data_IF_385245130945
#
_entry.id   IF_385245130945
#
_cell.length_a   1.000
_cell.length_b   1.000
_cell.length_c   1.000
_cell.angle_alpha   90.00
_cell.angle_beta   90.00
_cell.angle_gamma   90.00
#
_symmetry.space_group_name_H-M   'P 1'
#
loop_
_entity.id
_entity.type
_entity.pdbx_description
1 polymer ?
#
# COMPACT_ATOMS: atom_id res chain seq x y z
N UNK A 1 39.88 -26.54 10.51
CA UNK A 1 38.68 -25.75 9.76
C UNK A 1 37.84 -25.05 11.32
N UNK A 2 38.19 -23.98 11.19
CA UNK A 2 37.26 -23.51 12.32
C UNK A 2 35.92 -22.36 11.20
N UNK A 3 34.99 -22.78 12.10
CA UNK A 3 33.42 -22.33 11.66
C UNK A 3 33.53 -21.20 11.89
N UNK A 4 33.47 -20.33 11.20
CA UNK A 4 33.07 -18.66 11.76
C UNK A 4 31.59 -18.78 12.11
N UNK A 5 31.15 -18.85 13.17
CA UNK A 5 29.76 -17.75 13.74
C UNK A 5 29.40 -16.43 13.56
N UNK A 6 29.19 -16.45 12.01
CA UNK A 6 28.52 -14.92 11.84
C UNK A 6 27.51 -14.34 12.50
N UNK A 7 27.89 -13.68 13.72
CA UNK A 7 26.81 -13.50 14.13
C UNK A 7 25.83 -12.18 13.81
N UNK A 8 24.93 -11.96 14.13
CA UNK A 8 24.15 -11.23 13.36
C UNK A 8 24.36 -9.53 13.69
N UNK A 9 24.49 -8.51 13.09
CA UNK A 9 25.13 -7.33 13.50
C UNK A 9 24.13 -6.51 14.40
N UNK A 10 24.78 -6.05 15.95
CA UNK A 10 24.13 -5.31 16.69
C UNK A 10 23.03 -4.21 16.16
N UNK A 11 23.08 -3.91 14.77
CA UNK A 11 21.83 -3.30 14.15
C UNK A 11 20.65 -3.92 13.38
N UNK A 12 21.22 -4.83 13.26
CA UNK A 12 20.18 -5.88 12.65
C UNK A 12 18.76 -6.09 14.33
N UNK A 13 19.65 -6.53 14.98
CA UNK A 13 19.10 -6.69 16.41
C UNK A 13 18.37 -5.82 16.89
N UNK A 14 19.05 -4.27 16.79
CA UNK A 14 18.35 -3.13 17.37
C UNK A 14 17.48 -2.82 16.48
N UNK A 15 17.34 -3.01 15.17
CA UNK A 15 15.83 -2.68 13.96
C UNK A 15 15.05 -3.92 13.95
N UNK A 16 15.64 -4.90 14.40
CA UNK A 16 14.59 -5.86 14.12
C UNK A 16 13.49 -5.97 16.14
N UNK A 17 13.73 -5.30 16.92
CA UNK A 17 13.04 -4.82 17.92
C UNK A 17 12.85 -3.58 18.88
N UNK A 18 12.05 -3.30 19.28
CA UNK A 18 11.76 -2.07 19.77
C UNK A 18 12.62 -1.92 20.99
N UNK A 19 13.82 -0.91 21.16
CA UNK A 19 14.70 -0.53 22.47
C UNK A 19 14.23 0.39 22.81
N UNK A 20 13.79 -0.02 24.56
CA UNK A 20 13.06 1.03 25.64
C UNK A 20 14.22 1.94 25.72
N UNK A 21 15.81 1.84 25.55
CA UNK A 21 16.68 2.38 26.32
C UNK A 21 16.52 4.17 25.06
N UNK A 22 16.43 3.72 23.61
CA UNK A 22 16.03 5.14 22.72
C UNK A 22 14.72 5.29 22.58
N UNK A 23 13.66 4.39 23.20
CA UNK A 23 12.05 5.06 23.26
C UNK A 23 11.70 4.61 24.51
N UNK A 24 11.72 6.14 25.46
CA UNK A 24 10.98 5.32 26.80
C UNK A 24 9.83 5.24 27.05
N UNK A 25 9.68 4.35 27.16
CA UNK A 25 7.97 3.62 27.40
C UNK A 25 7.10 4.40 26.01
N UNK A 26 6.91 3.44 25.12
CA UNK A 26 6.33 4.36 23.79
C UNK A 26 4.40 3.91 23.90
N UNK A 27 3.86 4.79 23.80
CA UNK A 27 2.52 5.06 24.17
C UNK A 27 2.02 3.89 23.07
N UNK A 28 1.04 3.26 23.25
CA UNK A 28 0.41 2.27 22.72
C UNK A 28 -0.67 2.83 21.70
N UNK A 29 -1.07 4.41 22.07
CA UNK A 29 -1.89 5.15 21.15
C UNK A 29 -0.63 5.31 20.08
N UNK A 30 0.17 6.13 20.16
CA UNK A 30 0.82 6.65 19.18
C UNK A 30 1.94 5.75 18.62
N UNK A 31 1.69 4.23 19.02
CA UNK A 31 2.21 3.46 18.37
C UNK A 31 1.18 2.68 17.11
N UNK A 32 0.58 2.92 17.35
CA UNK A 32 -1.20 2.65 16.59
C UNK A 32 -1.03 3.49 15.51
N UNK A 33 -0.52 5.23 15.54
CA UNK A 33 -1.01 6.51 14.72
C UNK A 33 0.22 6.05 13.79
N UNK A 34 1.72 5.94 14.75
CA UNK A 34 2.73 5.49 13.56
C UNK A 34 2.60 4.59 12.47
N UNK A 35 1.92 3.38 12.85
CA UNK A 35 1.79 1.99 12.32
C UNK A 35 0.63 2.11 10.98
N UNK A 36 -0.31 3.26 11.48
CA UNK A 36 -1.21 3.10 10.53
C UNK A 36 -1.04 4.18 9.17
N UNK A 37 0.64 5.31 9.75
CA UNK A 37 0.81 6.39 8.89
C UNK A 37 1.39 5.46 7.94
N UNK A 38 2.51 4.99 8.15
CA UNK A 38 3.28 3.92 7.60
C UNK A 38 2.88 3.08 6.46
N UNK A 39 1.73 2.32 6.51
CA UNK A 39 0.82 1.48 6.06
C UNK A 39 1.04 2.08 4.28
N UNK A 40 0.65 2.91 4.21
CA UNK A 40 0.63 3.73 2.95
C UNK A 40 1.54 5.25 2.61
N UNK A 41 1.85 5.81 3.83
CA UNK A 41 3.02 6.83 4.01
C UNK A 41 4.28 6.54 3.94
N UNK A 42 5.10 5.29 3.82
CA UNK A 42 6.68 4.92 4.09
C UNK A 42 6.79 4.67 2.25
N UNK A 43 7.42 5.66 1.93
CA UNK A 43 7.59 6.43 0.51
C UNK A 43 8.84 5.04 -0.07
N UNK A 44 9.79 4.39 0.75
CA UNK A 44 10.34 3.56 0.50
C UNK A 44 9.90 2.10 0.38
N UNK A 45 9.18 2.12 1.10
CA UNK A 45 7.97 0.64 0.87
C UNK A 45 7.27 0.80 -0.45
N UNK A 46 6.82 1.89 -0.38
CA UNK A 46 5.85 1.67 -1.63
C UNK A 46 6.16 1.70 -2.95
N UNK A 47 7.70 1.45 -3.54
CA UNK A 47 8.31 1.23 -4.48
C UNK A 47 7.98 -0.10 -5.00
N UNK A 48 7.64 -1.22 -4.06
CA UNK A 48 6.98 -2.88 -4.21
C UNK A 48 5.73 -2.59 -5.12
N UNK A 49 4.53 -1.72 -4.89
CA UNK A 49 3.85 -1.71 -5.74
C UNK A 49 3.60 -1.23 -6.61
N UNK A 50 4.39 -0.14 -7.23
CA UNK A 50 4.58 0.91 -8.34
C UNK A 50 5.44 -0.42 -9.30
N UNK A 51 6.30 -1.18 -8.88
CA UNK A 51 7.42 -1.85 -9.47
C UNK A 51 7.23 -3.37 -9.65
N UNK A 52 6.29 -4.13 -8.59
CA UNK A 52 5.32 -5.34 -8.59
C UNK A 52 4.38 -5.16 -8.95
N UNK A 53 3.69 -5.05 -7.83
CA UNK A 53 2.05 -5.62 -7.69
C UNK A 53 1.13 -4.66 -8.70
N UNK A 54 1.30 -3.55 -9.24
CA UNK A 54 0.62 -3.50 -10.33
C UNK A 54 0.88 -3.63 -11.97
N UNK A 55 2.03 -4.11 -11.84
CA UNK A 55 2.08 -4.93 -13.44
C UNK A 55 1.71 -6.17 -13.00
N UNK A 56 1.97 -6.73 -11.87
CA UNK A 56 1.51 -8.07 -12.03
C UNK A 56 -0.20 -8.31 -12.24
N UNK A 57 -0.81 -7.49 -11.43
CA UNK A 57 -2.00 -7.06 -11.28
C UNK A 57 -2.93 -6.73 -12.87
N UNK A 58 -1.37 -6.35 -13.97
CA UNK A 58 -2.10 -5.88 -15.32
C UNK A 58 -3.01 -4.30 -15.51
N UNK A 59 -2.62 -3.85 -13.93
CA UNK A 59 -3.36 -2.32 -13.90
C UNK A 59 -2.73 -1.42 -14.52
N UNK A 60 -1.28 -1.11 -14.16
CA UNK A 60 -0.68 -0.03 -14.81
C UNK A 60 0.55 -0.74 -15.25
N UNK A 61 1.45 -0.19 -16.83
CA UNK A 61 2.04 -0.54 -17.43
C UNK A 61 2.90 0.53 -18.18
N UNK A 62 4.05 0.57 -18.47
CA UNK A 62 4.16 1.61 -19.35
C UNK A 62 5.80 2.79 -18.57
N UNK A 63 5.31 3.01 -17.17
CA UNK A 63 6.22 3.94 -16.53
C UNK A 63 7.56 2.39 -16.48
N UNK A 64 9.09 3.09 -16.58
CA UNK A 64 10.41 2.41 -16.63
C UNK A 64 10.11 1.41 -15.72
N UNK A 65 9.83 2.34 -13.95
CA UNK A 65 10.02 0.76 -12.68
C UNK A 65 8.90 -0.33 -13.00
N UNK A 66 7.53 -0.17 -13.01
CA UNK A 66 6.41 -1.07 -13.34
C UNK A 66 6.92 -1.59 -14.35
N UNK A 67 7.82 -1.47 -15.36
CA UNK A 67 7.80 -2.36 -17.16
C UNK A 67 8.88 -3.24 -16.60
N UNK A 68 9.93 -2.63 -16.30
CA UNK A 68 11.47 -3.34 -15.97
C UNK A 68 11.39 -4.06 -14.96
N UNK A 69 10.59 -4.15 -13.89
CA UNK A 69 10.21 -4.96 -12.48
C UNK A 69 9.38 -6.11 -13.15
N UNK A 70 8.03 -5.76 -12.33
CA UNK A 70 6.78 -6.63 -12.39
C UNK A 70 6.36 -6.88 -13.87
N UNK A 71 6.96 -6.03 -15.03
CA UNK A 71 6.09 -6.04 -16.18
C UNK A 71 7.01 -7.24 -17.26
N UNK A 72 8.12 -7.30 -16.73
CA UNK A 72 9.00 -8.37 -17.48
C UNK A 72 9.70 -9.40 -16.72
N UNK A 73 9.38 -9.37 -15.25
CA UNK A 73 9.61 -10.40 -14.68
C UNK A 73 10.94 -10.27 -13.62
N UNK A 74 11.66 -9.52 -13.74
CA UNK A 74 12.72 -8.84 -13.22
C UNK A 74 13.09 -9.51 -11.71
N UNK A 75 13.43 -10.27 -11.19
CA UNK A 75 13.93 -10.50 -9.90
C UNK A 75 14.98 -9.69 -9.31
N UNK A 76 14.65 -8.94 -8.84
CA UNK A 76 15.36 -8.16 -7.10
C UNK A 76 14.95 -8.73 -5.91
N UNK A 77 15.92 -8.60 -5.41
CA UNK A 77 16.11 -9.32 -3.86
C UNK A 77 15.75 -8.25 -3.37
N UNK A 78 16.26 -6.72 -3.46
CA UNK A 78 16.14 -5.39 -2.53
C UNK A 78 14.97 -4.67 -2.73
N UNK A 79 14.85 -5.25 -4.30
CA UNK A 79 12.80 -4.67 -4.62
C UNK A 79 12.13 -5.55 -3.85
N UNK A 80 12.07 -6.48 -4.16
CA UNK A 80 11.07 -8.02 -3.23
C UNK A 80 10.68 -7.45 -1.71
N UNK A 81 12.25 -7.02 -1.38
CA UNK A 81 12.38 -7.35 0.35
C UNK A 81 11.70 -5.65 1.30
N UNK A 82 10.97 -5.21 0.00
CA UNK A 82 10.49 -3.74 0.86
C UNK A 82 9.45 -3.69 2.30
N UNK A 83 8.67 -4.66 1.75
CA UNK A 83 7.29 -5.40 2.79
C UNK A 83 8.14 -5.47 3.97
N UNK A 84 9.08 -6.80 3.85
CA UNK A 84 9.26 -7.37 4.87
C UNK A 84 10.68 -6.48 5.65
N UNK A 85 11.49 -5.62 4.75
CA UNK A 85 12.31 -4.95 5.75
C UNK A 85 11.28 -3.37 7.05
N UNK A 86 10.32 -3.19 6.08
CA UNK A 86 9.68 -1.75 6.15
C UNK A 86 9.00 -2.33 7.41
N UNK A 87 8.31 -3.41 8.01
CA UNK A 87 6.90 -3.42 8.17
C UNK A 87 7.89 -4.15 9.76
N UNK A 88 8.84 -5.03 9.65
CA UNK A 88 9.50 -5.88 10.77
C UNK A 88 10.35 -5.14 11.28
N UNK A 89 10.99 -3.52 10.88
CA UNK A 89 11.64 -3.07 11.29
C UNK A 89 10.85 -1.61 12.27
N UNK A 90 9.54 -1.11 11.81
CA UNK A 90 9.03 0.01 11.98
C UNK A 90 7.47 -0.52 12.40
N UNK A 91 6.43 -0.77 12.44
CA UNK A 91 5.02 -0.72 12.57
C UNK A 91 4.68 -1.75 12.99
N UNK A 92 5.47 -3.31 12.41
CA UNK A 92 4.81 -4.37 13.01
C UNK A 92 5.69 -4.81 14.34
N UNK A 93 7.18 -4.69 14.55
CA UNK A 93 7.84 -4.73 15.70
C UNK A 93 7.01 -3.32 16.78
N UNK A 94 6.63 -2.57 16.36
CA UNK A 94 5.90 -1.42 17.79
C UNK A 94 4.73 -2.10 17.68
N UNK A 95 3.56 -2.53 16.72
CA UNK A 95 2.32 -3.15 16.95
C UNK A 95 2.52 -4.42 18.22
N UNK A 96 3.82 -5.37 17.89
CA UNK A 96 3.75 -6.03 19.00
C UNK A 96 4.11 -5.39 19.85
N UNK A 97 5.23 -5.00 20.50
CA UNK A 97 5.66 -4.14 21.51
C UNK A 97 4.42 -3.39 22.19
N UNK A 98 3.72 -2.72 21.55
CA UNK A 98 2.58 -2.10 22.13
C UNK A 98 1.63 -3.06 23.01
N UNK A 99 1.40 -3.94 21.83
CA UNK A 99 0.32 -5.15 22.38
C UNK A 99 0.76 -6.37 23.43
N UNK A 100 2.17 -6.15 23.50
CA UNK A 100 2.51 -7.13 24.58
C UNK A 100 2.30 -6.52 26.08
N UNK A 101 2.76 -5.01 25.94
CA UNK A 101 2.71 -4.14 26.82
C UNK A 101 1.18 -3.93 27.71
N UNK A 102 0.11 -4.30 26.57
CA UNK A 102 -1.21 -3.99 27.04
C UNK A 102 -2.11 -5.49 27.47
N UNK A 103 -1.50 -6.56 27.25
CA UNK A 103 -1.89 -8.14 27.26
C UNK A 103 -2.82 -7.92 28.16
N UNK A 104 -2.44 -7.49 29.66
CA UNK A 104 -2.78 -7.98 30.76
C UNK A 104 -3.79 -7.03 31.54
N UNK A 105 -3.70 -6.24 31.33
CA UNK A 105 -4.38 -4.58 31.47
C UNK A 105 -5.63 -4.18 31.36
N UNK A 106 -6.60 -4.98 31.76
CA UNK A 106 -7.93 -4.70 32.14
C UNK A 106 -8.80 -3.17 31.89
N UNK A 107 -7.82 -2.46 32.03
CA UNK A 107 -8.23 -1.16 31.71
C UNK A 107 -7.45 -0.31 30.14
N UNK A 108 -7.09 -1.59 29.41
CA UNK A 108 -6.46 -0.81 28.28
C UNK A 108 -6.83 -2.22 27.64
N UNK A 109 -8.32 -2.98 27.64
CA UNK A 109 -8.55 -3.54 26.69
C UNK A 109 -9.24 -3.11 25.34
N UNK A 110 -9.47 -2.02 24.89
CA UNK A 110 -9.62 -1.64 23.87
C UNK A 110 -8.53 -1.56 22.90
N UNK A 111 -7.50 -0.55 23.35
CA UNK A 111 -6.17 -0.49 22.61
C UNK A 111 -5.57 -1.92 22.32
N UNK A 112 -5.80 -2.25 23.26
CA UNK A 112 -4.97 -4.06 23.08
C UNK A 112 -5.76 -4.94 21.62
N UNK A 113 -7.38 -4.63 21.71
CA UNK A 113 -7.83 -5.40 20.58
C UNK A 113 -7.98 -4.69 19.58
N UNK A 114 -7.44 -3.25 19.40
CA UNK A 114 -7.02 -2.48 18.65
C UNK A 114 -5.97 -3.11 17.66
N UNK A 115 -4.90 -2.99 18.44
CA UNK A 115 -3.64 -2.78 18.30
C UNK A 115 -3.48 -5.11 17.29
N UNK A 116 -4.18 -6.11 18.10
CA UNK A 116 -4.20 -7.54 17.20
C UNK A 116 -4.81 -7.66 16.47
N UNK A 117 -6.16 -6.29 16.25
CA UNK A 117 -7.22 -6.36 15.14
C UNK A 117 -5.57 -5.88 13.69
N UNK A 118 -4.90 -4.54 14.01
CA UNK A 118 -4.14 -4.04 13.13
C UNK A 118 -2.63 -5.08 13.20
N UNK A 119 -2.21 -5.48 13.93
CA UNK A 119 -1.03 -6.95 14.24
C UNK A 119 -1.48 -7.96 12.94
N UNK A 120 -3.17 -8.38 12.91
CA UNK A 120 -3.41 -9.14 11.75
C UNK A 120 -3.37 -8.83 10.72
N UNK A 121 -3.92 -7.70 10.19
CA UNK A 121 -3.74 -6.95 9.22
C UNK A 121 -2.16 -6.95 8.55
N UNK A 122 -1.61 -6.18 9.07
CA UNK A 122 0.15 -6.14 8.84
C UNK A 122 0.83 -7.60 8.47
N UNK A 123 0.26 -8.03 9.21
CA UNK A 123 1.10 -9.67 9.13
C UNK A 123 -0.31 -10.46 8.21
N UNK A 124 -1.12 -10.31 7.69
CA UNK A 124 -1.70 -10.52 6.61
C UNK A 124 -1.14 -10.52 4.62
N UNK A 125 -0.56 -8.89 5.23
CA UNK A 125 -0.11 -8.32 4.38
C UNK A 125 2.02 -9.32 4.13
N UNK A 126 2.59 -9.30 5.01
CA UNK A 126 4.10 -10.11 5.01
C UNK A 126 3.39 -11.35 4.42
N UNK A 127 2.60 -12.57 5.69
CA UNK A 127 2.25 -13.92 4.49
C UNK A 127 1.77 -13.87 3.07
N UNK A 128 0.41 -12.87 2.82
CA UNK A 128 0.31 -12.87 1.72
C UNK A 128 1.40 -12.56 0.39
N UNK A 129 2.72 -11.94 0.48
CA UNK A 129 3.73 -11.79 -0.03
C UNK A 129 4.62 -12.65 0.04
N UNK A 130 4.99 -13.33 0.89
CA UNK A 130 6.44 -14.34 1.42
C UNK A 130 6.12 -15.55 1.88
N UNK A 131 5.16 -16.31 2.33
CA UNK A 131 4.27 -17.15 2.32
C UNK A 131 4.51 -17.50 4.54
N UNK A 132 5.69 -18.65 4.63
CA UNK A 132 5.93 -19.00 5.73
C UNK A 132 6.65 -17.44 6.19
N UNK A 133 6.74 -17.42 7.77
CA UNK A 133 7.27 -15.62 8.04
C UNK A 133 7.42 -15.76 9.50
N UNK A 134 7.87 -14.92 10.18
CA UNK A 134 8.19 -14.79 11.75
C UNK A 134 6.72 -14.25 11.92
N UNK A 135 6.16 -14.67 12.96
CA UNK A 135 4.94 -14.01 13.80
C UNK A 135 4.68 -14.76 14.77
N UNK A 136 4.65 -15.54 15.38
CA UNK A 136 4.67 -15.80 17.26
C UNK A 136 5.77 -15.47 18.08
N UNK A 137 6.85 -15.39 17.45
CA UNK A 137 7.67 -15.62 17.84
C UNK A 137 8.77 -13.75 17.92
N UNK A 138 8.07 -13.25 16.65
CA UNK A 138 8.51 -11.56 15.87
C UNK A 138 8.44 -10.54 17.18
N UNK A 139 9.83 -10.17 17.15
CA UNK A 139 9.44 -8.74 17.93
C UNK A 139 9.85 -8.82 19.64
N UNK A 140 10.25 -9.81 19.78
CA UNK A 140 10.18 -10.39 21.22
C UNK A 140 11.63 -10.43 21.69
N UNK A 141 12.86 -10.04 21.31
CA UNK A 141 14.02 -10.05 21.50
C UNK A 141 14.46 -9.28 22.92
N UNK A 142 13.97 -8.04 22.65
CA UNK A 142 14.07 -6.92 23.70
C UNK A 142 13.17 -7.58 24.94
N UNK A 143 11.89 -8.44 25.12
CA UNK A 143 10.81 -8.50 25.48
C UNK A 143 11.29 -9.81 25.93
N UNK A 144 11.26 -11.02 25.64
CA UNK A 144 11.92 -12.57 25.78
C UNK A 144 13.03 -12.86 25.99
N UNK A 145 14.11 -12.25 24.93
CA UNK A 145 15.05 -12.68 24.54
C UNK A 145 15.30 -13.57 23.45
N UNK A 146 13.75 -13.24 22.98
CA UNK A 146 13.86 -14.79 21.19
C UNK A 146 14.49 -13.61 19.92
N UNK A 147 15.31 -13.83 19.59
CA UNK A 147 16.43 -12.98 18.91
C UNK A 147 16.20 -14.10 17.82
N UNK A 148 16.46 -15.33 17.48
CA UNK A 148 15.71 -15.71 16.25
C UNK A 148 14.27 -16.44 16.21
N UNK A 149 13.89 -15.44 15.36
CA UNK A 149 12.48 -16.06 15.56
C UNK A 149 12.13 -16.96 14.94
N UNK A 150 11.35 -18.53 15.19
CA UNK A 150 11.15 -19.34 14.02
C UNK A 150 9.88 -18.69 12.50
N UNK A 151 9.73 -19.52 11.58
CA UNK A 151 8.63 -18.62 10.45
C UNK A 151 7.61 -19.89 10.24
N UNK A 152 7.03 -19.40 10.81
CA UNK A 152 5.88 -19.67 11.02
C UNK A 152 5.18 -20.24 9.70
N UNK A 153 4.23 -21.67 9.60
CA UNK A 153 3.69 -21.81 8.56
C UNK A 153 2.46 -20.57 8.51
N UNK A 154 2.23 -20.73 7.13
CA UNK A 154 1.05 -19.57 6.13
C UNK A 154 -0.19 -20.07 6.90
N UNK A 155 -0.58 -21.54 6.97
CA UNK A 155 -1.71 -22.09 7.34
C UNK A 155 -1.68 -22.05 9.07
N UNK A 156 -0.81 -22.25 9.65
CA UNK A 156 -0.75 -21.63 11.09
C UNK A 156 -0.86 -20.23 11.30
N UNK A 157 -0.38 -19.08 10.58
CA UNK A 157 -0.38 -17.77 10.49
C UNK A 157 -1.95 -17.47 10.70
N UNK A 158 -2.72 -18.35 9.27
CA UNK A 158 -4.40 -17.82 8.89
C UNK A 158 -4.96 -18.52 9.97
N UNK A 159 -4.71 -19.66 10.82
CA UNK A 159 -5.52 -20.27 12.48
C UNK A 159 -5.07 -19.20 12.99
N UNK A 160 -4.16 -18.49 13.31
CA UNK A 160 -4.10 -17.48 14.29
C UNK A 160 -4.84 -16.05 14.34
N UNK A 161 -4.65 -16.06 12.71
CA UNK A 161 -5.52 -14.55 12.60
C UNK A 161 -7.46 -14.65 12.99
N UNK A 162 -7.68 -16.02 12.45
CA UNK A 162 -9.04 -16.35 13.03
C UNK A 162 -9.10 -15.96 14.53
N UNK A 163 -8.47 -16.63 15.42
CA UNK A 163 -8.44 -16.40 17.19
C UNK A 163 -7.95 -15.44 17.51
N UNK A 164 -6.96 -14.72 16.98
CA UNK A 164 -6.85 -13.34 17.25
C UNK A 164 -8.39 -12.57 16.97
N UNK A 165 -8.49 -12.10 15.71
CA UNK A 165 -9.93 -11.18 15.57
C UNK A 165 -10.85 -11.50 16.42
N UNK A 166 -11.51 -12.84 16.62
CA UNK A 166 -12.56 -13.68 16.95
C UNK A 166 -12.48 -12.83 18.89
N UNK A 167 -11.50 -13.27 19.36
CA UNK A 167 -11.02 -12.41 21.10
C UNK A 167 -11.17 -11.40 20.91
N UNK A 168 -10.47 -10.59 20.24
CA UNK A 168 -10.11 -9.09 20.10
C UNK A 168 -11.96 -8.44 19.79
N UNK A 169 -12.59 -9.19 18.71
CA UNK A 169 -13.85 -8.72 19.09
C UNK A 169 -15.08 -8.54 20.32
N UNK A 170 -14.33 -10.04 21.24
CA UNK A 170 -14.97 -10.36 22.43
C UNK A 170 -14.74 -9.46 23.60
N UNK A 171 -13.72 -9.07 23.28
CA UNK A 171 -12.81 -8.29 24.33
C UNK A 171 -13.17 -7.07 24.33
N UNK A 172 -13.40 -5.98 23.26
CA UNK A 172 -13.63 -4.93 22.69
C UNK A 172 -15.10 -4.21 23.76
N UNK A 173 -14.58 -3.19 24.26
CA UNK A 173 -15.92 -2.71 25.77
C UNK A 173 -15.50 -1.30 25.35
N UNK A 174 -16.86 -0.82 25.13
CA UNK A 174 -16.79 0.92 24.57
C UNK A 174 -17.13 0.92 25.92
N UNK A 175 -17.46 0.85 27.19
CA UNK A 175 -17.02 1.60 28.52
C UNK A 175 -15.63 1.77 29.16
N UNK A 176 -14.59 0.80 28.41
CA UNK A 176 -13.37 0.85 28.94
C UNK A 176 -12.66 2.39 28.43
N UNK A 177 -11.43 2.03 28.57
CA UNK A 177 -10.60 2.67 27.59
C UNK A 177 -10.68 3.39 26.33
N UNK A 178 -10.31 5.00 26.50
CA UNK A 178 -10.41 5.39 24.87
C UNK A 178 -9.51 5.00 24.07
N UNK A 179 -9.52 4.63 23.02
CA UNK A 179 -8.65 4.53 21.47
C UNK A 179 -8.29 6.21 21.43
N UNK A 180 -6.92 6.39 21.43
CA UNK A 180 -6.70 7.78 20.77
C UNK A 180 -5.77 7.26 19.87
N UNK A 181 -5.21 8.87 19.20
CA UNK A 181 -4.58 8.71 17.83
C UNK A 181 -5.21 7.68 16.83
N UNK A 182 -6.00 7.16 16.81
CA UNK A 182 -6.75 6.10 15.75
C UNK A 182 -7.02 7.05 14.21
N UNK A 183 -6.45 7.05 13.42
CA UNK A 183 -6.43 7.60 12.09
C UNK A 183 -7.51 7.10 11.26
N UNK A 184 -8.57 5.65 11.69
CA UNK A 184 -9.06 4.86 10.78
C UNK A 184 -10.38 5.11 11.01
N UNK A 185 -10.72 5.02 12.51
CA UNK A 185 -11.90 5.21 12.72
C UNK A 185 -12.38 6.06 14.19
N UNK A 186 -11.08 7.08 14.12
CA UNK A 186 -11.01 8.07 15.33
C UNK A 186 -11.55 7.56 16.82
N UNK A 187 -11.12 6.24 16.86
CA UNK A 187 -11.49 5.81 18.28
C UNK A 187 -12.79 5.06 18.43
N UNK A 188 -13.54 4.96 17.35
CA UNK A 188 -14.76 4.38 17.48
C UNK A 188 -14.69 2.74 17.29
N UNK A 189 -14.48 1.74 18.44
CA UNK A 189 -14.08 0.35 18.93
C UNK A 189 -15.11 -0.35 18.25
N UNK A 190 -16.71 0.11 18.13
CA UNK A 190 -17.56 -0.69 17.53
C UNK A 190 -17.39 -1.01 15.95
N UNK A 191 -17.11 -0.19 15.35
CA UNK A 191 -16.11 0.10 13.82
C UNK A 191 -14.68 -0.58 13.30
N UNK A 192 -14.12 -0.62 15.07
CA UNK A 192 -12.95 -1.82 14.87
C UNK A 192 -14.04 -3.34 15.14
N UNK A 193 -14.79 -4.09 15.58
CA UNK A 193 -15.29 -4.99 15.74
C UNK A 193 -15.89 -5.52 14.27
N UNK A 194 -16.17 -4.81 13.85
CA UNK A 194 -16.70 -4.54 12.51
C UNK A 194 -15.69 -5.01 11.35
N UNK A 195 -14.77 -4.30 11.34
CA UNK A 195 -13.33 -4.37 10.18
C UNK A 195 -12.87 -5.57 11.15
N UNK A 196 -12.53 -6.05 11.74
CA UNK A 196 -12.34 -7.46 12.31
C UNK A 196 -13.09 -8.60 11.95
N UNK A 197 -14.51 -8.75 12.03
CA UNK A 197 -15.10 -9.69 11.47
C UNK A 197 -15.05 -9.51 9.81
N UNK A 198 -14.88 -7.80 9.05
CA UNK A 198 -14.88 -8.40 7.85
C UNK A 198 -13.54 -8.66 7.17
N UNK A 199 -12.31 -8.65 7.92
CA UNK A 199 -10.96 -9.13 7.84
C UNK A 199 -11.05 -10.94 7.98
N UNK A 200 -11.99 -11.63 8.90
CA UNK A 200 -12.35 -12.79 9.22
C UNK A 200 -13.48 -13.27 7.92
N UNK A 201 -14.36 -12.45 6.98
CA UNK A 201 -14.64 -13.09 5.87
C UNK A 201 -13.53 -12.95 4.85
N UNK A 202 -13.02 -11.79 4.65
CA UNK A 202 -11.72 -11.68 3.86
C UNK A 202 -10.47 -13.09 3.96
N UNK A 203 -10.38 -13.32 4.73
CA UNK A 203 -9.23 -14.11 5.15
C UNK A 203 -10.14 -16.10 5.06
N UNK A 204 -11.37 -16.20 5.17
CA UNK A 204 -11.37 -17.35 5.04
C UNK A 204 -12.25 -17.43 3.69
N UNK A 205 -12.71 -16.63 3.15
CA UNK A 205 -12.59 -16.76 1.35
C UNK A 205 -11.35 -16.37 0.90
N UNK A 206 -9.79 -16.48 1.38
CA UNK A 206 -8.90 -16.39 0.80
C UNK A 206 -8.47 -18.10 1.01
N UNK A 207 -8.96 -18.75 2.06
CA UNK A 207 -8.57 -20.39 2.13
C UNK A 207 -9.53 -21.03 1.64
N UNK A 208 -10.40 -20.34 0.90
CA UNK A 208 -11.78 -21.48 0.21
C UNK A 208 -11.34 -22.58 -0.59
N UNK A 209 -10.26 -22.36 -1.39
CA UNK A 209 -10.25 -23.18 -1.71
C UNK A 209 -8.98 -24.38 -1.32
N UNK A 210 -8.36 -24.20 -0.07
CA UNK A 210 -7.43 -25.16 0.30
C UNK A 210 -8.06 -25.76 1.42
N UNK A 211 -8.96 -24.62 1.75
CA UNK A 211 -9.58 -26.02 2.99
C UNK A 211 -11.16 -25.31 3.08
N UNK A 212 -12.24 -25.62 2.29
CA UNK A 212 -13.33 -25.20 2.02
C UNK A 212 -14.03 -25.13 3.29
N UNK A 213 -14.07 -26.65 3.93
CA UNK A 213 -14.43 -26.94 5.08
C UNK A 213 -14.60 -25.87 6.59
N UNK A 214 -13.20 -25.24 6.43
CA UNK A 214 -12.78 -24.22 7.57
C UNK A 214 -12.95 -22.86 6.80
N UNK A 215 -13.18 -22.43 5.56
CA UNK A 215 -13.24 -20.98 5.18
C UNK A 215 -15.15 -21.16 5.32
N UNK A 216 -15.51 -22.41 5.02
CA UNK A 216 -17.14 -21.88 5.07
C UNK A 216 -17.57 -21.83 6.66
N UNK A 217 -16.86 -22.61 7.71
CA UNK A 217 -16.98 -22.56 9.14
C UNK A 217 -16.94 -20.95 9.65
N UNK A 218 -15.86 -20.40 9.46
CA UNK A 218 -15.40 -19.29 9.92
C UNK A 218 -16.04 -17.86 8.81
N UNK A 219 -16.32 -17.74 7.58
CA UNK A 219 -16.69 -17.29 6.89
C UNK A 219 -18.44 -17.05 7.69
N UNK A 220 -19.35 -17.68 8.06
CA UNK A 220 -20.57 -17.86 9.08
C UNK A 220 -20.47 -17.39 10.20
N UNK A 221 -19.32 -17.80 10.93
CA UNK A 221 -19.01 -17.77 12.13
C UNK A 221 -18.77 -16.04 12.60
N UNK A 222 -18.09 -15.34 10.96
CA UNK A 222 -18.04 -14.12 11.19
C UNK A 222 -19.04 -13.12 10.67
N UNK A 223 -19.91 -13.40 10.35
CA UNK A 223 -21.28 -13.05 10.30
C UNK A 223 -22.55 -12.76 11.26
N UNK A 224 -21.80 -14.19 12.30
CA UNK A 224 -22.64 -13.65 13.56
C UNK A 224 -22.21 -13.79 14.60
N UNK A 225 -20.57 -12.87 14.81
CA UNK A 225 -20.18 -12.40 15.60
C UNK A 225 -20.27 -10.93 16.10
N UNK A 226 -19.92 -10.52 17.67
CA UNK A 226 -20.17 -9.12 18.41
C UNK A 226 -20.17 -8.32 17.04
N UNK A 227 -20.61 -7.47 17.20
CA UNK A 227 -20.41 -5.62 16.24
C UNK A 227 -20.86 -6.08 14.79
N UNK A 228 -21.21 -7.56 14.37
CA UNK A 228 -21.34 -7.78 12.67
C UNK A 228 -20.46 -7.53 12.23
N UNK A 229 -20.16 -7.38 10.55
CA UNK A 229 -19.51 -7.03 9.32
C UNK A 229 -19.78 -5.60 9.30
N UNK A 230 -18.65 -5.15 8.29
CA UNK A 230 -18.78 -3.82 7.33
C UNK A 230 -20.32 -3.63 6.55
N UNK A 231 -20.98 -3.11 7.12
CA UNK A 231 -22.52 -3.68 5.73
C UNK A 231 -22.64 -2.27 4.76
N UNK A 232 -22.24 -1.30 5.06
CA UNK A 232 -21.93 0.23 4.42
C UNK A 232 -20.88 0.83 4.39
N UNK A 233 -20.46 2.23 3.86
CA UNK A 233 -19.58 2.76 3.18
C UNK A 233 -19.07 3.63 4.58
N UNK A 234 -20.30 3.94 5.66
CA UNK A 234 -19.48 4.88 6.68
C UNK A 234 -18.74 4.03 7.55
N UNK A 235 -18.58 3.16 7.30
CA UNK A 235 -17.37 1.68 8.57
C UNK A 235 -16.30 1.58 7.45
N UNK A 236 -16.33 1.80 6.06
CA UNK A 236 -15.08 1.76 5.52
C UNK A 236 -13.97 2.34 6.33
N UNK A 237 -12.53 0.77 6.11
CA UNK A 237 -11.10 1.52 6.90
C UNK A 237 -10.22 1.94 6.11
N UNK A 238 -10.60 3.55 5.84
CA UNK A 238 -9.81 4.39 5.70
C UNK A 238 -8.76 4.70 6.45
N UNK A 239 -7.14 4.93 5.91
CA UNK A 239 -6.80 6.10 6.88
C UNK A 239 -6.89 7.30 6.43
N UNK A 240 -6.71 8.11 7.18
CA UNK A 240 -6.44 9.58 7.64
C UNK A 240 -5.00 9.62 6.87
N UNK A 241 -4.79 10.18 5.74
CA UNK A 241 -3.65 11.34 5.42
C UNK A 241 -3.89 12.94 5.07
N UNK A 242 -2.71 13.50 5.24
CA UNK A 242 -2.80 14.45 5.12
C UNK A 242 -1.93 15.16 3.91
N UNK A 243 -2.92 16.17 3.17
CA UNK A 243 -2.27 16.72 2.20
C UNK A 243 -1.04 17.63 2.50
N UNK A 244 0.11 16.71 1.69
CA UNK A 244 1.65 17.30 2.01
C UNK A 244 1.69 17.62 0.30
N UNK A 245 3.07 18.72 0.20
CA UNK A 245 3.54 18.73 -1.33
C UNK A 245 4.80 17.35 -1.47
N UNK A 246 4.91 17.14 -2.85
CA UNK A 246 5.54 16.05 -2.90
C UNK A 246 6.96 16.26 -2.96
N UNK A 247 7.23 15.26 -2.27
CA UNK A 247 9.14 15.60 -2.55
C UNK A 247 9.72 13.98 -2.20
N UNK A 248 11.18 14.33 -3.21
CA UNK A 248 11.81 12.67 -3.10
C UNK A 248 13.32 13.12 -2.38
N UNK A 249 13.20 13.77 -1.52
CA UNK A 249 14.47 14.36 -0.63
C UNK A 249 14.24 13.57 0.08
N UNK A 250 15.53 13.51 0.82
CA UNK A 250 16.08 12.51 2.27
C UNK A 250 15.04 12.37 2.85
N UNK A 251 14.38 13.62 3.70
CA UNK A 251 13.82 13.54 4.54
C UNK A 251 12.16 13.06 4.18
N UNK A 252 11.92 13.00 3.04
CA UNK A 252 10.62 12.81 2.82
C UNK A 252 10.59 11.36 3.06
N UNK A 253 11.31 10.41 3.44
CA UNK A 253 11.60 8.86 3.38
C UNK A 253 11.40 8.30 5.28
N UNK A 254 11.49 9.85 5.69
CA UNK A 254 10.64 9.65 7.37
C UNK A 254 9.23 10.37 7.70
N UNK A 255 9.01 10.78 6.60
CA UNK A 255 7.41 11.47 6.50
C UNK A 255 6.72 10.54 6.06
N UNK A 256 5.26 10.38 6.88
CA UNK A 256 4.70 9.22 6.91
C UNK A 256 3.27 10.18 6.63
N UNK A 257 2.84 11.04 6.79
CA UNK A 257 2.00 12.06 6.92
C UNK A 257 1.07 12.35 5.91
N UNK A 258 1.77 11.90 4.53
CA UNK A 258 0.92 11.79 3.24
C UNK A 258 0.96 10.73 2.68
N UNK A 259 0.25 10.79 1.93
CA UNK A 259 -0.37 8.88 1.00
C UNK A 259 0.84 8.90 -0.19
N UNK A 260 2.14 8.45 0.09
CA UNK A 260 3.38 8.15 -0.53
C UNK A 260 3.17 7.05 -1.52
N UNK A 261 2.07 6.02 -1.67
CA UNK A 261 1.64 5.46 -2.99
C UNK A 261 1.22 6.41 -4.29
N UNK A 262 0.66 7.79 -3.28
CA UNK A 262 0.20 8.49 -4.73
C UNK A 262 0.99 9.34 -4.92
N UNK A 263 1.89 9.62 -4.35
CA UNK A 263 2.83 10.77 -4.54
C UNK A 263 3.89 9.50 -5.22
N UNK A 264 4.00 8.48 -5.40
CA UNK A 264 5.10 7.72 -6.24
C UNK A 264 4.54 7.52 -7.34
N UNK A 265 2.97 6.93 -7.65
CA UNK A 265 1.95 7.01 -8.72
C UNK A 265 2.40 8.22 -9.35
N UNK A 266 2.21 9.67 -8.45
CA UNK A 266 2.80 10.82 -9.72
C UNK A 266 4.14 10.59 -9.84
N UNK A 267 5.19 10.10 -9.38
CA UNK A 267 6.34 10.21 -10.20
C UNK A 267 7.48 10.70 -9.40
N UNK A 268 8.85 10.05 -9.33
CA UNK A 268 9.75 10.69 -8.88
C UNK A 268 10.37 11.57 -10.74
N UNK A 269 9.62 10.97 -11.44
CA UNK A 269 9.90 11.93 -13.04
C UNK A 269 8.92 11.66 -13.66
N UNK A 270 7.98 12.51 -13.25
CA UNK A 270 5.98 12.29 -13.61
C UNK A 270 6.09 12.93 -14.46
N UNK A 271 7.01 13.58 -15.82
CA UNK A 271 7.14 13.88 -17.00
C UNK A 271 7.19 12.47 -17.73
N UNK A 272 8.28 12.18 -17.58
CA UNK A 272 8.60 10.98 -18.31
C UNK A 272 8.15 9.38 -17.88
N UNK A 273 8.04 9.10 -16.98
CA UNK A 273 7.56 8.10 -16.38
C UNK A 273 6.46 8.19 -15.13
N UNK A 274 4.89 9.03 -16.20
CA UNK A 274 3.84 8.84 -15.84
C UNK A 274 3.42 7.35 -15.04
N UNK A 275 2.30 7.60 -14.61
CA UNK A 275 1.32 6.03 -14.02
C UNK A 275 0.38 5.78 -15.41
N UNK A 276 1.29 5.11 -16.66
CA UNK A 276 0.76 4.71 -17.90
C UNK A 276 -0.40 3.53 -17.33
N UNK A 277 -1.47 3.22 -17.75
CA UNK A 277 -2.81 2.29 -17.35
C UNK A 277 -2.09 0.97 -18.39
N UNK A 278 -2.25 -0.21 -18.11
CA UNK A 278 -2.12 -1.42 -18.92
C UNK A 278 -3.39 -1.60 -19.87
N UNK A 279 -3.09 -2.23 -20.91
CA UNK A 279 -4.10 -2.22 -22.03
C UNK A 279 -4.88 -3.31 -20.97
N UNK A 280 -4.89 -4.44 -20.48
CA UNK A 280 -5.78 -5.25 -20.06
C UNK A 280 -6.65 -4.26 -18.91
N UNK A 281 -6.28 -3.47 -18.11
CA UNK A 281 -7.77 -2.85 -17.13
C UNK A 281 -8.12 -1.93 -18.08
N UNK A 282 -7.28 -0.88 -18.53
CA UNK A 282 -8.23 -0.01 -19.71
C UNK A 282 -9.25 -0.66 -20.41
N UNK A 283 -8.57 -1.80 -21.27
CA UNK A 283 -9.83 -2.12 -21.94
C UNK A 283 -11.03 -3.16 -21.36
N UNK A 284 -10.51 -3.72 -20.27
CA UNK A 284 -11.40 -4.05 -19.14
C UNK A 284 -12.85 -3.06 -19.31
N UNK A 285 -12.54 -1.79 -18.89
CA UNK A 285 -12.82 -0.25 -18.66
C UNK A 285 -14.34 -0.16 -19.82
N UNK A 286 -13.25 0.30 -20.62
CA UNK A 286 -13.93 0.74 -21.80
C UNK A 286 -14.30 -0.05 -22.85
N UNK A 287 -14.01 -0.88 -22.82
CA UNK A 287 -14.88 -2.42 -23.90
C UNK A 287 -15.99 -2.45 -23.54
N UNK A 288 -16.25 -2.42 -21.73
CA UNK A 288 -17.70 -3.06 -21.33
C UNK A 288 -18.64 -1.43 -21.01
N UNK A 289 -18.17 -0.43 -21.38
CA UNK A 289 -18.88 1.11 -21.34
C UNK A 289 -19.09 1.05 -19.43
N UNK A 290 -17.69 0.57 -19.16
CA UNK A 290 -17.36 1.25 -18.06
C UNK A 290 -17.71 2.95 -17.06
N UNK A 291 -18.54 3.02 -16.69
CA UNK A 291 -18.67 4.36 -15.97
C UNK A 291 -17.47 5.31 -15.64
N UNK A 292 -17.05 4.10 -15.09
CA UNK A 292 -14.96 4.72 -14.38
C UNK A 292 -14.22 5.01 -15.21
N UNK A 293 -14.56 4.22 -16.52
CA UNK A 293 -13.53 4.63 -17.59
C UNK A 293 -12.79 5.87 -17.40
N UNK A 294 -13.42 6.91 -17.63
CA UNK A 294 -12.64 8.63 -17.82
C UNK A 294 -12.83 9.10 -16.40
N UNK A 295 -13.10 8.12 -15.22
CA UNK A 295 -13.35 8.83 -13.55
C UNK A 295 -11.72 8.15 -13.58
N UNK A 296 -11.49 6.80 -13.79
CA UNK A 296 -10.03 6.61 -13.49
C UNK A 296 -8.91 6.48 -14.35
N UNK A 297 -9.36 6.92 -15.81
CA UNK A 297 -8.14 7.57 -16.66
C UNK A 297 -8.49 8.57 -17.53
N UNK A 298 -7.57 9.50 -17.85
CA UNK A 298 -7.25 10.22 -18.66
C UNK A 298 -6.38 10.53 -19.63
N UNK A 299 -6.49 11.23 -20.74
CA UNK A 299 -5.29 11.62 -21.93
C UNK A 299 -5.00 13.39 -21.01
N UNK A 300 -3.63 13.15 -21.01
CA UNK A 300 -3.57 14.67 -20.34
C UNK A 300 -2.15 15.18 -21.16
N UNK A 301 -2.38 16.54 -21.64
CA UNK A 301 -0.61 17.13 -22.00
C UNK A 301 0.01 17.80 -20.64
N UNK A 302 1.15 17.25 -20.25
CA UNK A 302 2.03 17.53 -18.80
C UNK A 302 2.95 18.67 -18.97
N UNK A 303 3.32 18.91 -19.88
CA UNK A 303 4.27 20.12 -20.20
C UNK A 303 4.09 21.62 -19.57
N UNK A 304 2.83 21.39 -18.90
CA UNK A 304 2.71 22.42 -17.57
C UNK A 304 2.68 21.92 -16.01
N UNK A 305 2.65 20.82 -15.97
CA UNK A 305 2.47 20.26 -14.89
C UNK A 305 3.44 20.85 -13.72
N UNK A 306 2.74 20.61 -12.81
CA UNK A 306 3.76 20.85 -10.83
C UNK A 306 4.44 19.96 -10.69
N UNK A 307 6.08 20.07 -10.42
CA UNK A 307 6.72 19.26 -9.96
C UNK A 307 6.66 18.25 -8.94
N UNK A 308 5.82 18.99 -7.86
CA UNK A 308 5.37 18.44 -6.79
C UNK A 308 4.40 18.65 -6.12
N UNK A 309 3.02 18.32 -7.67
CA UNK A 309 2.02 18.02 -7.63
C UNK A 309 0.98 17.87 -9.21
N UNK A 310 -0.13 17.14 -8.84
CA UNK A 310 -0.56 16.62 -10.08
C UNK A 310 -1.41 18.13 -10.43
N UNK A 311 -1.23 19.50 -10.55
CA UNK A 311 -1.41 20.66 -10.89
C UNK A 311 -1.07 21.45 -12.16
N UNK A 312 -2.06 21.80 -12.56
CA UNK A 312 -1.51 22.28 -14.43
C UNK A 312 -1.55 21.75 -15.27
N UNK A 313 -2.05 20.15 -14.94
CA UNK A 313 -1.85 19.18 -15.80
C UNK A 313 -3.36 19.66 -16.97
N UNK A 314 -3.17 19.41 -18.71
CA UNK A 314 -4.08 19.84 -19.03
C UNK A 314 -4.86 18.68 -20.09
N UNK A 315 -6.42 18.56 -19.70
CA UNK A 315 -6.79 17.29 -19.76
C UNK A 315 -7.37 17.47 -21.32
N UNK A 316 -6.69 16.72 -22.03
CA UNK A 316 -7.55 16.51 -23.35
C UNK A 316 -7.82 14.83 -23.66
N UNK A 317 -8.73 14.62 -22.73
CA UNK A 317 -9.59 13.31 -23.34
C UNK A 317 -10.74 13.50 -23.79
N UNK A 318 -11.49 14.62 -23.58
CA UNK A 318 -12.48 14.97 -24.67
C UNK A 318 -12.61 15.02 -25.80
N UNK A 319 -11.45 16.54 -26.01
CA UNK A 319 -11.25 16.70 -27.52
C UNK A 319 -10.96 15.35 -28.45
N UNK A 320 -10.16 14.53 -27.45
CA UNK A 320 -9.72 12.95 -27.97
C UNK A 320 -10.94 12.35 -28.44
N UNK A 321 -11.60 12.12 -27.71
CA UNK A 321 -13.32 11.51 -27.89
C UNK A 321 -14.10 12.07 -29.15
N UNK A 322 -14.31 13.21 -29.28
CA UNK A 322 -15.25 13.96 -30.00
C UNK A 322 -14.09 14.13 -31.65
N UNK A 323 -12.44 13.68 -31.84
CA UNK A 323 -12.20 13.44 -32.85
C UNK A 323 -11.82 12.33 -33.29
N UNK A 324 -12.43 11.38 -32.41
CA UNK A 324 -12.29 9.59 -32.77
C UNK A 324 -10.70 9.14 -32.98
N UNK A 325 -10.28 9.97 -32.14
CA UNK A 325 -8.45 9.45 -32.04
C UNK A 325 -8.92 8.14 -30.56
N UNK A 326 -7.68 6.95 -31.25
CA UNK A 326 -7.08 6.10 -30.43
C UNK A 326 -6.62 6.50 -29.55
N UNK A 327 -6.95 6.03 -28.20
CA UNK A 327 -6.28 5.93 -27.02
C UNK A 327 -5.69 4.86 -27.10
N UNK A 328 -4.07 4.90 -26.63
CA UNK A 328 -3.38 3.99 -26.61
C UNK A 328 -2.56 3.72 -25.11
N UNK A 329 -3.43 3.03 -24.69
CA UNK A 329 -3.02 1.90 -22.97
C UNK A 329 -1.64 1.36 -23.37
N UNK A 330 -0.93 0.64 -22.74
CA UNK A 330 -0.03 -0.03 -22.31
C UNK A 330 0.30 -1.55 -22.69
N UNK A 331 0.93 -2.17 -23.17
CA UNK A 331 0.48 -4.09 -23.50
C UNK A 331 1.20 -4.09 -22.13
N UNK A 332 0.83 -5.48 -21.50
CA UNK A 332 1.56 -5.88 -20.88
C UNK A 332 3.29 -6.20 -21.03
N UNK A 333 4.02 -5.72 -20.17
CA UNK A 333 5.38 -5.66 -20.16
C UNK A 333 6.13 -4.43 -21.70
N UNK A 334 4.87 -4.04 -22.14
CA UNK A 334 5.56 -3.02 -22.95
C UNK A 334 5.96 -1.24 -21.66
N UNK A 335 7.37 -0.49 -22.57
CA UNK A 335 7.23 0.32 -22.04
C UNK A 335 6.79 1.44 -22.79
N UNK A 336 6.51 2.72 -21.94
CA UNK A 336 5.54 3.52 -22.29
C UNK A 336 5.75 4.18 -23.93
N UNK A 337 7.40 4.42 -24.44
CA UNK A 337 7.34 3.81 -26.23
C UNK A 337 7.50 3.02 -27.04
N UNK A 338 6.74 1.53 -26.56
CA UNK A 338 6.70 0.68 -27.10
C UNK A 338 5.11 -0.15 -27.31
N UNK A 339 4.74 0.52 -29.02
CA UNK A 339 5.85 1.21 -29.73
C UNK A 339 5.03 2.95 -29.09
N UNK A 340 5.62 3.70 -29.51
CA UNK A 340 5.47 4.81 -29.36
C UNK A 340 4.16 5.25 -29.62
N UNK A 341 3.01 5.96 -29.19
CA UNK A 341 1.74 6.85 -29.53
C UNK A 341 2.07 6.83 -30.58
N UNK A 342 0.56 7.03 -31.49
CA UNK A 342 0.85 7.66 -32.70
C UNK A 342 -0.19 8.74 -32.46
N UNK A 343 0.97 10.24 -32.60
CA UNK A 343 0.17 11.51 -32.09
C UNK A 343 -0.51 11.96 -32.65
N UNK A 344 -1.35 13.39 -32.35
CA UNK A 344 -2.28 14.18 -32.99
C UNK A 344 -2.10 15.64 -32.58
N UNK A 345 -2.59 16.22 -33.36
CA UNK A 345 -2.20 17.73 -32.99
C UNK A 345 -3.90 18.37 -31.97
N UNK A 346 -3.60 18.78 -30.77
CA UNK A 346 -4.11 19.25 -29.81
C UNK A 346 -4.93 20.79 -30.23
N UNK A 347 -6.65 20.66 -30.40
CA UNK A 347 -7.14 21.84 -30.47
C UNK A 347 -6.56 22.87 -29.43
N UNK A 348 -6.67 22.63 -28.64
CA UNK A 348 -6.61 22.65 -27.13
C UNK A 348 -5.13 23.47 -26.84
N UNK A 349 -4.63 22.17 -26.94
CA UNK A 349 -3.10 23.21 -26.84
C UNK A 349 -2.21 23.91 -28.11
N UNK A 350 -2.81 23.69 -29.21
CA UNK A 350 -2.94 25.20 -30.39
C UNK A 350 -3.33 26.30 -29.52
N UNK A 351 -4.80 26.04 -28.87
CA UNK A 351 -5.08 27.56 -28.45
C UNK A 351 -4.12 28.04 -27.32
N UNK A 352 -3.76 26.90 -26.51
CA UNK A 352 -2.79 27.56 -25.29
C UNK A 352 -1.36 28.16 -25.74
N UNK A 353 -0.98 27.24 -26.49
CA UNK A 353 0.32 27.75 -27.22
C UNK A 353 0.34 29.46 -28.32
N UNK A 354 -1.14 30.49 -28.18
CA UNK A 354 -0.64 31.42 -29.00
C UNK A 354 -0.43 32.04 -28.09
N UNK A 355 -0.29 31.74 -26.60
CA UNK A 355 -0.09 32.75 -25.53
C UNK A 355 1.46 32.29 -24.65
N UNK A 356 0.94 30.92 -24.45
CA UNK A 356 2.66 30.23 -23.77
C UNK A 356 3.03 29.16 -24.77
N UNK A 357 4.50 29.73 -25.59
CA UNK A 357 5.23 29.29 -26.38
C UNK A 357 6.22 28.33 -26.17
N UNK A 358 6.02 27.89 -24.76
CA UNK A 358 6.47 26.58 -24.13
C UNK A 358 5.47 25.40 -24.85
N UNK A 359 4.61 25.28 -24.95
CA UNK A 359 3.20 24.67 -25.04
C UNK A 359 3.50 23.85 -27.05
N UNK A 360 3.74 22.71 -26.74
CA UNK A 360 3.66 21.71 -27.97
C UNK A 360 2.25 21.01 -28.25
N UNK A 361 1.81 21.65 -29.43
CA UNK A 361 0.78 21.72 -30.24
C UNK A 361 0.85 19.70 -30.61
N UNK A 362 1.43 19.37 -30.70
CA UNK A 362 1.39 17.87 -31.62
C UNK A 362 1.67 16.69 -30.59
N UNK A 363 0.61 15.91 -29.88
CA UNK A 363 1.15 14.61 -28.98
C UNK A 363 1.54 13.77 -29.15
N UNK A 364 2.83 14.01 -29.69
CA UNK A 364 4.07 12.79 -29.84
C UNK A 364 4.77 12.82 -28.85
N UNK A 365 5.00 11.79 -28.08
CA UNK A 365 6.30 11.15 -27.53
C UNK A 365 7.14 10.48 -28.99
N UNK A 366 8.30 11.06 -29.31
CA UNK A 366 9.34 10.84 -29.94
C UNK A 366 10.71 11.35 -29.15
N UNK A 367 11.50 10.18 -29.18
CA UNK A 367 12.64 10.45 -28.82
C UNK A 367 13.32 11.31 -29.47
N UNK A 368 13.95 12.67 -29.51
CA UNK A 368 15.22 12.93 -30.51
C UNK A 368 16.72 12.97 -29.57
N UNK A 369 17.60 12.14 -29.46
CA UNK A 369 18.65 12.46 -29.14
C UNK A 369 19.53 13.87 -28.76
N UNK A 370 18.51 14.90 -29.48
CA UNK A 370 19.33 15.89 -29.38
C UNK A 370 19.13 17.66 -28.70
N UNK A 371 17.57 17.10 -27.94
CA UNK A 371 16.56 18.21 -27.89
C UNK A 371 15.98 17.66 -26.18
N UNK A 372 15.70 18.52 -25.25
CA UNK A 372 15.29 18.01 -23.93
C UNK A 372 13.67 17.64 -23.88
N UNK A 373 13.49 16.59 -23.15
CA UNK A 373 12.58 15.36 -23.56
C UNK A 373 11.12 16.31 -22.95
N UNK A 374 10.23 16.07 -24.07
CA UNK A 374 8.57 16.61 -23.82
C UNK A 374 7.83 15.25 -23.22
N UNK A 375 7.41 15.55 -22.03
CA UNK A 375 6.78 14.13 -21.29
C UNK A 375 5.02 14.20 -22.35
#
# INVERSE_FOLDING_TARGET
MCLFFASCSDEYMENMNTDPSKAATIDPNAQLTTAQLQTYGDLSMMEIYRNYHYAFTQQLMGCWNTTNYGGRHTLDNNEMSRIWTSFYTQSLKNIIDAQYRTAEDAEKVNINSVLRIYRVYLMSIITDTYGDAPFSEAGLGFLEGKFNPKYDKQEDIYNAFFLELEDAVNKIDPTKDKVTGDLIYAGDVTKWQQLANSLRLRFAMRISNVNPTKAQTEFENALAANGGVITDASSDALIKYMTIAFSFGQEAYSDYRGNSLSQLLFGNDPANNPSYLCSTFFNQLYKSGDPRTFKISRCYYDGLMSATSPDNRVDITQEMIEKGIAFSPRDPGAYSWEPWPTGYDSDICKELAINNPSVTVTMLVKWNPNLPIIS
#
